data_IF_613936920465
#
_entry.id   IF_613936920465
#
_cell.length_a   1.000
_cell.length_b   1.000
_cell.length_c   1.000
_cell.angle_alpha   90.00
_cell.angle_beta   90.00
_cell.angle_gamma   90.00
#
_symmetry.space_group_name_H-M   'P 1'
#
loop_
_entity.id
_entity.type
_entity.pdbx_description
1 polymer ?
#
# COMPACT_ATOMS: atom_id res chain seq x y z
N UNK A 1 -1.57 -27.57 -13.80
CA UNK A 1 -0.62 -26.56 -13.08
C UNK A 1 0.22 -25.67 -13.96
N UNK A 2 -0.38 -24.78 -14.36
CA UNK A 2 0.42 -24.28 -15.61
C UNK A 2 1.63 -23.09 -14.87
N UNK A 3 2.52 -23.23 -16.15
CA UNK A 3 3.93 -22.53 -15.83
C UNK A 3 4.25 -21.49 -16.54
N UNK A 4 4.35 -19.91 -16.16
CA UNK A 4 4.80 -18.56 -17.15
C UNK A 4 5.86 -18.17 -16.29
N UNK A 5 6.71 -17.86 -17.36
CA UNK A 5 8.50 -17.42 -17.84
C UNK A 5 7.80 -15.99 -17.39
N UNK A 6 8.40 -14.89 -16.28
CA UNK A 6 8.73 -13.25 -16.61
C UNK A 6 9.79 -12.65 -16.38
N UNK A 7 10.11 -11.90 -17.60
CA UNK A 7 11.36 -11.27 -16.95
C UNK A 7 11.36 -10.19 -15.92
N UNK A 8 12.08 -10.43 -14.83
CA UNK A 8 12.25 -8.73 -13.90
C UNK A 8 13.18 -8.77 -14.38
N UNK A 9 13.51 -7.26 -14.64
CA UNK A 9 14.57 -6.14 -15.09
C UNK A 9 15.90 -6.48 -13.55
N UNK A 10 17.15 -6.65 -13.87
CA UNK A 10 17.76 -6.86 -12.44
C UNK A 10 17.98 -7.94 -12.20
N UNK A 11 17.03 -9.17 -12.27
CA UNK A 11 17.49 -10.40 -11.97
C UNK A 11 17.71 -10.96 -13.34
N UNK A 12 18.87 -12.07 -13.03
CA UNK A 12 19.61 -13.20 -14.12
C UNK A 12 19.28 -14.02 -14.08
N UNK A 13 17.75 -14.42 -13.58
CA UNK A 13 16.66 -15.48 -13.95
C UNK A 13 15.57 -15.13 -14.20
N UNK A 14 14.55 -15.52 -15.22
CA UNK A 14 12.86 -15.05 -15.24
C UNK A 14 12.44 -15.54 -13.81
N UNK A 15 11.48 -14.93 -13.77
CA UNK A 15 10.44 -14.96 -12.56
C UNK A 15 10.03 -16.79 -12.41
N UNK A 16 9.45 -17.23 -12.24
CA UNK A 16 8.71 -18.44 -12.88
C UNK A 16 7.52 -18.72 -11.75
N UNK A 17 6.36 -18.36 -12.46
CA UNK A 17 4.88 -18.14 -11.71
C UNK A 17 4.08 -19.51 -12.21
N UNK A 18 3.65 -20.29 -10.88
CA UNK A 18 2.99 -21.48 -11.34
C UNK A 18 1.43 -21.10 -10.70
N UNK A 19 0.86 -21.39 -11.85
CA UNK A 19 -0.79 -21.22 -11.72
C UNK A 19 -1.63 -22.70 -10.85
N UNK A 20 -1.76 -23.20 -10.09
CA UNK A 20 -2.36 -24.50 -9.76
C UNK A 20 -3.73 -24.38 -10.00
N UNK A 21 -4.40 -25.54 -10.53
CA UNK A 21 -5.91 -26.11 -10.74
C UNK A 21 -6.74 -25.21 -9.93
N UNK A 22 -6.58 -25.10 -8.25
CA UNK A 22 -7.69 -24.47 -7.86
C UNK A 22 -7.02 -22.85 -7.64
N UNK A 23 -6.47 -22.39 -8.72
CA UNK A 23 -6.07 -21.10 -8.93
C UNK A 23 -5.03 -20.27 -7.82
N UNK A 24 -4.38 -21.00 -6.64
CA UNK A 24 -3.24 -20.54 -5.96
C UNK A 24 -2.44 -20.65 -7.07
N UNK A 25 -1.52 -19.11 -6.98
CA UNK A 25 -0.30 -18.77 -7.55
C UNK A 25 0.61 -18.74 -6.75
N UNK A 26 2.28 -19.48 -7.24
CA UNK A 26 3.34 -19.82 -6.25
C UNK A 26 3.82 -18.90 -7.23
N UNK A 27 4.78 -17.91 -7.12
CA UNK A 27 6.13 -17.58 -7.01
C UNK A 27 7.29 -17.37 -7.05
N UNK A 28 8.22 -17.87 -8.05
CA UNK A 28 9.62 -18.09 -7.30
C UNK A 28 10.31 -17.06 -7.94
N UNK A 29 11.19 -16.60 -6.97
CA UNK A 29 12.48 -15.64 -8.05
C UNK A 29 13.87 -15.80 -7.43
N UNK A 30 14.34 -16.19 -8.68
CA UNK A 30 15.63 -16.56 -7.54
C UNK A 30 16.77 -15.26 -7.62
N UNK A 31 17.20 -15.02 -6.79
CA UNK A 31 18.42 -13.99 -6.21
C UNK A 31 19.31 -14.62 -5.18
N UNK A 32 20.62 -14.47 -5.52
CA UNK A 32 21.19 -15.28 -5.10
C UNK A 32 21.82 -14.32 -3.86
N UNK A 33 22.61 -15.17 -2.89
CA UNK A 33 22.87 -15.13 -1.28
C UNK A 33 22.30 -15.65 -0.51
N UNK A 34 22.92 -15.31 1.07
CA UNK A 34 21.81 -16.45 1.93
C UNK A 34 21.08 -16.12 2.41
N UNK A 35 19.75 -14.61 1.88
CA UNK A 35 19.10 -14.32 2.52
C UNK A 35 17.58 -14.73 1.62
N UNK A 36 16.49 -15.22 1.91
CA UNK A 36 15.36 -15.42 1.55
C UNK A 36 14.39 -14.70 1.76
N UNK A 37 13.49 -14.34 1.06
CA UNK A 37 12.21 -13.96 1.69
C UNK A 37 10.91 -14.90 0.82
N UNK A 38 10.11 -14.75 2.50
CA UNK A 38 8.60 -16.03 2.07
C UNK A 38 7.35 -15.02 2.31
N UNK A 39 6.99 -14.81 1.43
CA UNK A 39 5.43 -13.99 1.42
C UNK A 39 4.23 -14.39 1.05
N UNK A 40 2.82 -14.38 1.71
CA UNK A 40 1.90 -14.07 1.05
C UNK A 40 1.14 -13.15 0.43
N UNK A 41 0.58 -12.76 -0.60
CA UNK A 41 -0.53 -11.39 -1.29
C UNK A 41 -1.73 -11.72 -1.48
N UNK A 42 -2.46 -10.96 -0.40
CA UNK A 42 -3.93 -12.05 -0.40
C UNK A 42 -4.76 -10.62 -0.87
N UNK A 43 -5.74 -10.74 -1.90
CA UNK A 43 -5.89 -9.87 -3.27
C UNK A 43 -7.19 -9.66 -2.06
N UNK A 44 -6.84 -8.89 -1.12
CA UNK A 44 -8.37 -8.38 -0.30
C UNK A 44 -7.72 -7.11 1.05
N UNK A 45 -8.19 -6.21 1.08
CA UNK A 45 -8.18 -5.04 2.15
C UNK A 45 -9.33 -4.18 2.26
N UNK A 46 -9.71 -2.71 2.13
CA UNK A 46 -10.75 -2.35 2.45
C UNK A 46 -11.45 -2.08 1.49
N UNK A 47 -11.34 -1.71 0.53
CA UNK A 47 -11.73 -2.14 -0.87
C UNK A 47 -12.95 -3.03 -0.33
N UNK A 48 -12.56 -4.55 0.16
CA UNK A 48 -13.66 -5.58 -0.08
C UNK A 48 -14.90 -5.48 1.35
N UNK A 49 -14.67 -4.16 2.08
CA UNK A 49 -15.32 -4.35 3.43
C UNK A 49 -16.21 -3.26 3.25
N UNK A 50 -17.41 -2.87 3.80
CA UNK A 50 -18.45 -2.22 4.34
C UNK A 50 -18.76 -1.22 5.27
N UNK A 51 -19.64 -0.44 5.27
CA UNK A 51 -19.81 0.68 6.42
C UNK A 51 -20.25 -0.20 8.12
N UNK A 52 -20.68 -1.98 8.02
CA UNK A 52 -20.38 -2.48 9.28
C UNK A 52 -19.25 -2.99 9.72
N UNK A 53 -18.24 -2.69 8.67
CA UNK A 53 -17.17 -4.00 9.27
C UNK A 53 -15.68 -3.36 8.42
N UNK A 54 -16.08 -1.68 8.38
CA UNK A 54 -14.38 -1.52 7.91
C UNK A 54 -13.52 -1.45 9.11
N UNK A 55 -11.83 -1.88 8.38
CA UNK A 55 -11.41 -2.15 9.41
C UNK A 55 -11.23 -3.96 9.95
N UNK A 56 -11.57 -4.58 9.17
CA UNK A 56 -11.88 -5.81 9.57
C UNK A 56 -10.50 -6.74 9.16
N UNK A 57 -10.02 -6.55 7.90
CA UNK A 57 -8.88 -6.61 7.21
C UNK A 57 -7.83 -6.41 7.56
N UNK A 58 -7.35 -5.29 8.99
CA UNK A 58 -6.35 -4.75 9.65
C UNK A 58 -6.62 -5.71 10.24
N UNK A 59 -7.80 -5.74 11.26
CA UNK A 59 -7.63 -6.49 12.28
C UNK A 59 -7.65 -8.03 12.41
N UNK A 60 -7.73 -8.29 11.06
CA UNK A 60 -7.56 -9.82 10.85
C UNK A 60 -6.54 -10.59 10.50
N UNK A 61 -5.64 -9.04 10.11
CA UNK A 61 -4.22 -8.95 9.72
C UNK A 61 -2.87 -9.26 11.23
N UNK A 62 -3.77 -8.17 12.34
CA UNK A 62 -3.21 -8.77 13.70
C UNK A 62 -3.22 -10.02 14.20
N UNK A 63 -4.53 -10.64 13.92
CA UNK A 63 -5.02 -12.26 14.35
C UNK A 63 -4.71 -13.09 13.90
N UNK A 64 -3.90 -12.94 12.33
CA UNK A 64 -3.06 -13.93 12.11
C UNK A 64 -1.87 -14.97 12.77
N UNK A 65 -1.40 -13.49 13.88
CA UNK A 65 -0.50 -14.09 14.84
C UNK A 65 -0.58 -14.68 15.49
N UNK A 66 -1.21 -14.51 16.51
CA UNK A 66 -2.46 -15.19 17.69
C UNK A 66 -2.47 -16.51 17.83
N UNK A 67 -1.78 -17.51 16.97
CA UNK A 67 -1.51 -19.27 16.76
C UNK A 67 -2.25 -20.07 15.71
N UNK A 68 -2.47 -20.74 15.84
CA UNK A 68 -2.50 -21.87 14.98
C UNK A 68 -3.08 -23.40 15.84
N UNK A 69 -3.48 -24.12 15.19
CA UNK A 69 -3.47 -25.34 15.71
C UNK A 69 -2.30 -26.06 16.29
N UNK A 70 -1.28 -25.76 15.38
CA UNK A 70 -0.17 -26.22 15.82
C UNK A 70 0.61 -25.95 16.86
N UNK A 71 0.67 -24.08 16.74
CA UNK A 71 1.81 -23.61 17.46
C UNK A 71 1.00 -22.25 18.14
N UNK A 72 1.16 -22.24 19.08
CA UNK A 72 0.52 -21.07 20.43
C UNK A 72 0.99 -19.94 20.25
N UNK A 73 0.37 -19.02 20.77
CA UNK A 73 0.52 -17.39 20.58
C UNK A 73 1.74 -17.24 21.04
N UNK A 74 2.90 -16.16 20.25
CA UNK A 74 4.18 -16.12 20.26
C UNK A 74 5.17 -17.06 20.24
N UNK A 75 4.86 -18.47 19.85
CA UNK A 75 5.79 -19.43 19.59
C UNK A 75 6.36 -18.87 17.51
N UNK A 76 5.54 -18.51 16.82
CA UNK A 76 5.60 -17.63 16.04
C UNK A 76 6.67 -17.15 15.99
N UNK A 77 6.73 -16.07 16.45
CA UNK A 77 7.59 -15.24 16.64
C UNK A 77 8.93 -15.29 17.16
N UNK A 78 8.50 -16.17 18.19
CA UNK A 78 10.24 -16.44 19.40
C UNK A 78 10.88 -17.23 18.27
N UNK A 79 10.49 -18.14 17.47
CA UNK A 79 11.17 -19.41 16.95
C UNK A 79 11.59 -18.77 15.63
N UNK A 80 11.10 -17.55 15.28
CA UNK A 80 11.43 -16.58 13.43
C UNK A 80 12.66 -15.97 14.38
N UNK A 81 12.62 -15.05 15.50
CA UNK A 81 13.35 -14.05 16.20
C UNK A 81 14.60 -14.40 16.37
N UNK A 82 14.41 -16.32 16.78
CA UNK A 82 16.03 -16.81 17.52
C UNK A 82 16.66 -17.59 16.01
N UNK A 83 16.21 -17.07 14.98
CA UNK A 83 17.08 -17.06 13.53
C UNK A 83 17.01 -15.83 12.90
N UNK A 84 16.94 -14.86 13.49
CA UNK A 84 17.43 -13.14 13.00
C UNK A 84 16.59 -12.70 12.00
N UNK A 85 15.23 -13.51 12.23
CA UNK A 85 13.90 -13.00 10.61
C UNK A 85 13.40 -11.91 11.41
N UNK A 86 13.09 -11.48 10.17
CA UNK A 86 12.17 -10.32 10.12
C UNK A 86 10.76 -10.47 9.85
N UNK A 87 9.93 -10.16 10.56
CA UNK A 87 8.21 -11.00 10.25
C UNK A 87 8.12 -9.31 10.13
N UNK A 88 6.73 -9.36 9.00
CA UNK A 88 6.07 -8.61 9.33
C UNK A 88 4.82 -8.47 8.73
N UNK A 89 3.85 -7.47 8.48
CA UNK A 89 2.33 -7.93 7.53
C UNK A 89 2.33 -6.50 7.37
N UNK A 90 0.81 -5.89 6.21
CA UNK A 90 0.76 -4.52 6.34
C UNK A 90 -1.16 -4.94 5.67
N UNK A 91 -1.86 -4.00 6.02
CA UNK A 91 -3.12 -3.85 5.06
C UNK A 91 -3.27 -2.82 4.34
N UNK A 92 -3.14 -2.37 2.87
CA UNK A 92 -3.91 -1.45 1.90
C UNK A 92 -5.27 -1.99 1.57
N UNK A 93 -5.05 -0.79 0.64
CA UNK A 93 -6.56 -0.68 0.01
C UNK A 93 -7.02 -2.01 -0.70
N UNK A 94 -5.82 -2.48 -1.28
CA UNK A 94 -6.23 -3.50 -2.22
C UNK A 94 -5.84 -4.73 -1.59
N UNK A 95 -4.94 -4.99 -0.68
CA UNK A 95 -4.10 -5.95 -0.18
C UNK A 95 -3.80 -6.32 0.89
N UNK A 96 -3.98 -7.57 1.87
CA UNK A 96 -2.92 -7.72 3.15
C UNK A 96 -2.18 -8.36 2.30
N UNK A 97 -0.76 -8.10 3.17
CA UNK A 97 0.10 -9.41 2.98
C UNK A 97 0.95 -9.57 4.03
N UNK A 98 1.83 -10.69 3.81
CA UNK A 98 2.41 -11.50 5.57
C UNK A 98 3.90 -11.33 5.01
N UNK A 99 4.97 -11.76 5.34
CA UNK A 99 6.35 -11.75 5.46
C UNK A 99 7.30 -11.83 6.04
N UNK A 100 8.52 -12.95 6.09
CA UNK A 100 9.21 -13.59 6.92
C UNK A 100 10.59 -13.13 5.87
N UNK A 101 11.70 -12.39 6.31
CA UNK A 101 12.81 -12.60 5.30
C UNK A 101 13.94 -12.48 6.57
N UNK A 102 14.90 -13.93 5.95
CA UNK A 102 15.85 -14.46 7.23
C UNK A 102 17.06 -14.85 6.14
N UNK A 103 18.52 -15.22 7.08
CA UNK A 103 19.21 -16.08 6.40
C UNK A 103 18.40 -17.48 6.03
N UNK A 104 18.96 -18.22 5.17
CA UNK A 104 18.88 -19.67 4.99
C UNK A 104 18.77 -20.63 6.16
N UNK A 105 19.81 -20.69 6.92
CA UNK A 105 20.43 -20.80 7.57
C UNK A 105 21.33 -22.43 7.09
N UNK A 106 22.26 -22.95 8.05
CA UNK A 106 22.85 -24.33 7.56
C UNK A 106 21.81 -25.47 6.86
N UNK A 107 22.36 -25.83 5.65
CA UNK A 107 22.07 -26.71 5.00
C UNK A 107 19.79 -26.51 4.51
N UNK A 108 19.82 -24.84 4.67
CA UNK A 108 18.26 -23.74 4.17
C UNK A 108 17.68 -24.73 5.63
N UNK A 109 17.95 -25.47 6.82
CA UNK A 109 17.18 -25.25 7.57
C UNK A 109 15.90 -24.26 8.45
N UNK A 110 16.53 -23.32 8.30
CA UNK A 110 16.38 -21.75 8.63
C UNK A 110 15.18 -21.21 7.83
N UNK A 111 14.91 -21.42 6.41
CA UNK A 111 14.35 -21.26 5.38
C UNK A 111 13.56 -22.34 5.43
N UNK A 112 13.45 -23.36 5.76
CA UNK A 112 12.15 -24.82 5.76
C UNK A 112 11.50 -24.64 6.85
N UNK A 113 11.82 -23.84 7.47
CA UNK A 113 11.38 -23.48 9.54
C UNK A 113 10.29 -22.41 8.58
N UNK A 114 10.99 -21.40 8.09
CA UNK A 114 9.85 -20.28 7.88
C UNK A 114 8.97 -20.63 6.94
N UNK A 115 9.08 -21.40 6.06
CA UNK A 115 7.79 -21.71 4.90
C UNK A 115 7.21 -22.84 5.66
N UNK A 116 7.49 -23.58 6.42
CA UNK A 116 6.43 -24.07 7.42
C UNK A 116 5.62 -23.18 8.03
N UNK A 117 6.18 -22.33 8.71
CA UNK A 117 5.60 -21.50 9.86
C UNK A 117 4.37 -20.47 9.24
N UNK A 118 5.06 -19.88 7.81
CA UNK A 118 4.32 -19.26 7.54
C UNK A 118 3.24 -19.88 6.80
N UNK A 119 3.26 -20.89 6.26
CA UNK A 119 2.25 -21.78 5.55
C UNK A 119 1.29 -21.86 6.28
N UNK A 120 1.69 -22.59 7.93
CA UNK A 120 0.73 -22.55 8.76
C UNK A 120 -0.58 -21.63 9.23
N UNK A 121 0.51 -20.72 9.43
CA UNK A 121 0.00 -19.13 9.92
C UNK A 121 -1.12 -18.71 8.89
N UNK A 122 -1.02 -19.16 7.71
CA UNK A 122 -1.95 -18.71 6.31
C UNK A 122 -3.28 -19.81 6.36
N UNK A 123 -2.49 -20.97 6.52
CA UNK A 123 -3.65 -21.88 6.48
C UNK A 123 -4.36 -22.56 7.79
N UNK A 124 -4.18 -22.30 8.88
CA UNK A 124 -4.81 -22.80 10.13
C UNK A 124 -4.66 -21.89 11.05
N UNK A 125 -4.99 -20.50 10.79
CA UNK A 125 -5.63 -19.64 12.19
C UNK A 125 -6.27 -19.76 12.79
N UNK A 126 -6.71 -19.83 13.88
CA UNK A 126 -7.27 -20.35 14.94
C UNK A 126 -8.12 -19.04 15.97
N UNK A 127 -7.64 -18.24 15.31
CA UNK A 127 -8.57 -16.72 16.05
C UNK A 127 -9.13 -17.08 17.85
N UNK A 128 -7.79 -16.95 18.82
CA UNK A 128 -8.18 -17.19 20.16
C UNK A 128 -8.96 -16.59 20.85
N UNK A 129 -10.19 -16.69 21.42
CA UNK A 129 -10.94 -15.52 21.44
C UNK A 129 -10.47 -14.74 23.20
N UNK A 130 -9.50 -15.33 23.84
CA UNK A 130 -8.87 -15.31 24.63
C UNK A 130 -7.52 -13.79 24.06
N UNK A 131 -7.85 -13.78 22.97
CA UNK A 131 -6.09 -12.85 22.13
C UNK A 131 -7.34 -11.81 21.51
N UNK A 132 -7.87 -12.24 21.01
CA UNK A 132 -9.05 -11.38 20.13
C UNK A 132 -10.11 -10.22 21.16
N UNK A 133 -10.37 -10.52 22.39
CA UNK A 133 -11.00 -10.22 23.60
C UNK A 133 -12.69 -9.87 23.00
N UNK A 134 -13.65 -9.66 24.00
CA UNK A 134 -15.05 -9.84 23.48
C UNK A 134 -15.25 -8.35 22.48
N UNK A 135 -16.46 -8.32 21.99
CA UNK A 135 -17.69 -6.98 21.77
C UNK A 135 -17.77 -6.20 23.05
N UNK A 136 -17.54 -4.77 22.51
CA UNK A 136 -17.49 -4.38 24.29
C UNK A 136 -18.29 -2.27 23.83
N UNK A 137 -19.38 -1.83 24.28
CA UNK A 137 -19.40 -0.66 24.02
C UNK A 137 -18.19 0.59 24.21
N UNK A 138 -17.57 1.07 23.45
CA UNK A 138 -16.81 1.86 23.35
C UNK A 138 -16.34 3.14 24.17
N UNK A 139 -17.88 3.53 24.25
CA UNK A 139 -17.69 4.21 25.54
C UNK A 139 -18.09 3.95 27.29
N UNK A 140 -17.57 2.19 27.50
CA UNK A 140 -17.49 1.76 28.73
C UNK A 140 -16.34 2.15 28.84
N UNK A 141 -15.83 3.46 30.09
CA UNK A 141 -14.74 2.79 29.72
C UNK A 141 -13.94 2.24 31.36
N UNK A 142 -14.75 1.42 31.88
CA UNK A 142 -14.67 0.87 32.94
C UNK A 142 -13.84 -0.54 32.37
N UNK A 143 -13.87 -0.86 30.54
CA UNK A 143 -13.41 -2.13 30.43
C UNK A 143 -11.66 -1.78 30.25
N UNK A 144 -10.80 -3.09 30.52
CA UNK A 144 -9.19 -2.35 30.92
C UNK A 144 -8.49 -3.43 30.07
N UNK A 145 -9.35 -4.02 29.28
CA UNK A 145 -8.82 -4.97 28.21
C UNK A 145 -7.18 -4.97 28.04
N UNK A 146 -6.28 -5.94 27.47
CA UNK A 146 -5.18 -5.31 26.78
C UNK A 146 -5.16 -6.45 25.43
N UNK A 147 -6.15 -6.94 25.10
CA UNK A 147 -6.19 -7.65 23.88
C UNK A 147 -6.35 -7.18 22.53
N UNK A 148 -5.75 -8.06 21.33
CA UNK A 148 -5.79 -7.49 19.86
C UNK A 148 -6.62 -6.09 20.09
N UNK A 149 -8.10 -6.29 19.85
CA UNK A 149 -9.09 -5.38 19.84
C UNK A 149 -8.73 -4.05 20.49
N UNK A 150 -8.54 -4.24 21.80
CA UNK A 150 -8.15 -2.57 21.84
C UNK A 150 -6.60 -2.37 22.01
N UNK A 151 -5.66 -3.56 21.19
CA UNK A 151 -4.19 -3.24 20.46
C UNK A 151 -4.82 -1.73 19.30
N UNK A 152 -5.39 -2.94 18.89
CA UNK A 152 -5.82 -1.96 17.21
C UNK A 152 -6.61 -0.46 16.94
N UNK A 153 -7.81 -0.58 18.33
CA UNK A 153 -8.49 0.84 18.71
C UNK A 153 -7.46 1.76 19.25
N UNK A 154 -6.57 1.71 20.03
CA UNK A 154 -5.17 2.59 20.55
C UNK A 154 -4.77 2.68 19.27
N UNK A 155 -4.33 2.09 18.50
CA UNK A 155 -3.53 2.52 16.83
C UNK A 155 -4.35 2.99 16.40
N UNK A 156 -5.77 2.98 16.44
CA UNK A 156 -6.81 3.90 15.61
C UNK A 156 -6.70 5.45 16.11
N UNK A 157 -6.47 5.35 17.42
CA UNK A 157 -6.46 6.30 18.32
C UNK A 157 -5.19 7.65 18.33
N UNK A 158 -3.84 6.74 17.84
CA UNK A 158 -2.52 7.08 17.92
C UNK A 158 -2.75 7.88 16.12
N UNK A 159 -3.21 7.26 15.38
CA UNK A 159 -3.22 7.51 13.78
C UNK A 159 -4.27 8.52 13.71
N UNK A 160 -5.19 8.62 14.40
CA UNK A 160 -6.02 9.66 14.26
C UNK A 160 -5.63 11.28 14.74
N UNK A 161 -4.51 11.25 15.73
CA UNK A 161 -4.13 12.16 16.26
C UNK A 161 -3.09 12.52 15.66
N UNK A 162 -2.43 12.50 14.08
CA UNK A 162 -1.68 12.78 13.92
C UNK A 162 -1.92 13.40 12.46
N UNK A 163 -1.40 14.55 12.63
CA UNK A 163 -1.99 15.99 10.99
C UNK A 163 -2.36 15.82 9.70
N UNK A 164 -1.11 14.68 9.73
CA UNK A 164 -1.21 14.08 8.26
C UNK A 164 -2.11 12.89 7.72
N UNK A 165 -2.73 12.51 8.99
CA UNK A 165 -3.70 11.43 8.95
C UNK A 165 -4.57 11.94 8.60
N UNK A 166 -5.65 13.32 9.49
CA UNK A 166 -6.28 13.96 9.28
C UNK A 166 -6.69 14.51 8.05
N UNK A 167 -5.54 15.14 7.48
CA UNK A 167 -5.64 16.27 6.46
C UNK A 167 -6.09 15.26 5.24
N UNK A 168 -5.09 13.99 5.02
CA UNK A 168 -5.27 12.87 3.88
C UNK A 168 -6.60 12.39 4.14
N UNK A 169 -7.19 11.99 5.13
CA UNK A 169 -8.43 11.43 5.41
C UNK A 169 -9.87 12.39 5.11
N UNK A 170 -9.45 13.79 4.89
CA UNK A 170 -10.45 14.54 4.62
C UNK A 170 -10.35 14.48 3.23
N UNK A 171 -9.18 15.09 2.51
CA UNK A 171 -8.88 14.43 1.13
C UNK A 171 -9.74 13.89 0.48
N UNK A 172 -9.59 12.15 1.19
CA UNK A 172 -9.75 10.68 0.11
C UNK A 172 -10.83 10.99 0.49
N UNK A 173 -11.76 11.48 1.45
CA UNK A 173 -13.12 10.94 1.58
C UNK A 173 -14.00 12.00 0.43
N UNK A 174 -13.30 13.18 0.82
CA UNK A 174 -13.96 14.24 -0.51
C UNK A 174 -13.84 14.14 -1.78
N UNK A 175 -12.71 12.85 -2.31
CA UNK A 175 -12.33 12.93 -3.64
C UNK A 175 -13.32 11.42 -4.26
N UNK A 176 -13.48 10.50 -3.56
CA UNK A 176 -14.34 9.46 -3.56
C UNK A 176 -15.99 9.79 -3.11
N UNK A 177 -16.78 9.86 -3.82
CA UNK A 177 -18.62 9.58 -4.04
C UNK A 177 -18.83 8.14 -3.46
N UNK A 178 -18.97 6.93 -4.15
CA UNK A 178 -19.16 5.48 -4.00
C UNK A 178 -17.97 4.58 -3.84
N UNK A 179 -17.15 4.93 -4.22
CA UNK A 179 -15.48 3.85 -4.33
C UNK A 179 -15.14 3.39 -3.16
N UNK A 180 -15.35 2.57 -2.50
CA UNK A 180 -15.07 1.74 -1.14
C UNK A 180 -13.44 2.43 -0.60
N UNK A 181 -12.50 3.60 -1.56
CA UNK A 181 -11.11 3.46 -1.06
C UNK A 181 -11.32 5.27 -0.39
N UNK A 182 -12.66 5.65 -0.33
CA UNK A 182 -13.25 6.41 0.62
C UNK A 182 -13.11 6.46 2.35
N UNK A 183 -13.11 5.25 2.10
CA UNK A 183 -12.23 4.54 3.63
C UNK A 183 -11.03 4.67 3.89
N UNK A 184 -10.79 4.78 5.67
CA UNK A 184 -9.79 4.63 5.89
C UNK A 184 -9.75 2.87 6.23
N UNK A 185 -8.39 2.60 6.28
CA UNK A 185 -8.15 0.92 5.80
C UNK A 185 -8.15 0.88 7.43
N UNK A 186 -7.67 1.24 8.50
CA UNK A 186 -7.50 0.76 9.61
C UNK A 186 -8.91 0.83 10.15
N UNK A 187 -10.02 1.40 9.96
CA UNK A 187 -11.60 1.23 10.50
C UNK A 187 -11.56 2.42 11.36
N UNK A 188 -13.03 2.26 12.20
CA UNK A 188 -13.25 3.15 13.50
C UNK A 188 -12.94 2.27 14.67
N UNK A 189 -12.52 3.00 16.04
CA UNK A 189 -12.77 2.52 17.48
C UNK A 189 -14.25 1.71 17.24
N UNK A 190 -15.19 2.46 16.94
CA UNK A 190 -16.81 1.91 17.21
C UNK A 190 -17.60 1.01 16.56
N UNK A 191 -16.72 0.35 15.11
CA UNK A 191 -16.32 -1.03 14.42
C UNK A 191 -16.15 -1.87 14.80
N UNK A 192 -14.25 -1.79 15.21
CA UNK A 192 -13.71 -2.64 15.88
C UNK A 192 -14.46 -2.88 17.46
N UNK A 193 -14.89 -2.26 17.79
CA UNK A 193 -15.08 -2.71 19.09
C UNK A 193 -16.33 -3.61 19.10
N UNK A 194 -17.22 -3.65 18.50
CA UNK A 194 -18.01 -4.42 17.94
C UNK A 194 -17.95 -5.51 17.30
N UNK A 195 -16.83 -5.78 16.27
CA UNK A 195 -16.65 -7.36 15.17
C UNK A 195 -16.16 -8.44 16.19
N UNK A 196 -16.93 -9.07 15.96
CA UNK A 196 -17.24 -11.06 16.72
C UNK A 196 -16.12 -11.91 15.79
N UNK A 197 -16.40 -12.60 16.77
CA UNK A 197 -14.84 -13.76 16.29
C UNK A 197 -15.28 -14.30 15.14
N UNK A 198 -16.79 -14.67 14.93
CA UNK A 198 -17.63 -15.19 13.66
C UNK A 198 -17.54 -14.80 12.59
N UNK A 199 -17.39 -12.70 12.59
CA UNK A 199 -17.35 -11.91 11.53
C UNK A 199 -15.76 -12.15 11.01
N UNK A 200 -14.67 -12.43 11.88
CA UNK A 200 -13.53 -12.35 11.51
C UNK A 200 -13.30 -13.85 10.69
N UNK A 201 -13.56 -15.09 11.20
CA UNK A 201 -13.35 -16.28 10.92
C UNK A 201 -14.11 -16.28 9.30
N UNK A 202 -15.68 -15.63 9.35
CA UNK A 202 -15.96 -15.52 7.90
C UNK A 202 -15.60 -14.45 7.24
N UNK A 203 -14.33 -13.66 7.35
CA UNK A 203 -14.03 -12.88 6.20
C UNK A 203 -12.83 -13.61 5.90
N UNK A 204 -12.21 -13.78 7.18
CA UNK A 204 -10.86 -15.10 6.38
C UNK A 204 -11.04 -16.15 5.54
N UNK A 205 -12.62 -16.91 5.94
CA UNK A 205 -12.68 -17.92 4.74
C UNK A 205 -13.44 -17.37 3.50
N UNK A 206 -13.85 -16.46 3.52
CA UNK A 206 -14.35 -15.44 2.29
C UNK A 206 -12.94 -15.28 1.16
N UNK A 207 -12.17 -14.27 1.96
CA UNK A 207 -11.28 -13.80 0.92
C UNK A 207 -9.83 -14.57 1.26
N UNK A 208 -9.28 -15.25 2.00
CA UNK A 208 -8.35 -15.93 1.74
C UNK A 208 -8.53 -17.48 1.54
N UNK A 209 -8.64 -17.13 0.13
CA UNK A 209 -9.14 -18.38 -1.32
C UNK A 209 -7.81 -18.28 -2.03
N UNK A 210 -7.40 -19.74 -2.78
CA UNK A 210 -6.19 -20.06 -3.21
C UNK A 210 -6.18 -19.25 -4.53
N UNK A 211 -7.29 -18.24 -5.21
CA UNK A 211 -7.57 -17.59 -6.12
C UNK A 211 -6.89 -16.32 -5.95
N UNK A 212 -7.56 -15.56 -4.16
CA UNK A 212 -6.96 -14.54 -3.74
C UNK A 212 -5.64 -14.66 -3.46
N UNK A 213 -5.06 -15.81 -3.24
CA UNK A 213 -3.09 -15.78 -2.40
C UNK A 213 -2.62 -16.42 -3.76
N UNK A 214 -1.56 -15.20 -3.28
CA UNK A 214 -0.17 -15.67 -4.18
C UNK A 214 0.93 -15.50 -3.26
N UNK A 215 1.64 -16.69 -3.07
CA UNK A 215 2.69 -17.38 -2.31
C UNK A 215 3.91 -16.75 -3.08
N UNK A 216 4.49 -15.98 -2.73
CA UNK A 216 6.30 -15.67 -3.34
C UNK A 216 7.51 -15.84 -2.41
N UNK A 217 8.09 -16.60 -3.06
CA UNK A 217 9.24 -16.78 -2.19
C UNK A 217 10.85 -16.33 -3.59
N UNK A 218 11.87 -15.24 -2.89
CA UNK A 218 12.84 -14.83 -2.87
C UNK A 218 13.71 -15.16 -2.71
N UNK A 219 14.81 -15.71 -3.38
CA UNK A 219 16.37 -16.08 -2.97
C UNK A 219 17.01 -17.13 -3.45
N UNK A 220 17.88 -17.62 -2.96
CA UNK A 220 18.77 -18.67 -3.60
C UNK A 220 18.74 -19.96 -3.11
N UNK A 221 17.87 -21.25 -3.68
CA UNK A 221 17.15 -22.62 -3.41
C UNK A 221 16.89 -22.95 -4.27
N UNK A 222 16.37 -24.10 -4.59
CA UNK A 222 16.41 -25.52 -5.14
C UNK A 222 14.71 -24.96 -5.33
N UNK A 223 14.22 -24.75 -6.52
CA UNK A 223 12.72 -24.27 -7.01
C UNK A 223 12.00 -25.62 -7.24
N UNK A 224 12.26 -26.54 -7.53
CA UNK A 224 11.71 -27.77 -7.49
C UNK A 224 11.23 -28.15 -6.42
N UNK A 225 12.47 -28.24 -5.33
CA UNK A 225 12.19 -28.49 -4.06
C UNK A 225 10.78 -27.91 -3.39
N UNK A 226 11.07 -26.58 -3.73
CA UNK A 226 10.18 -25.48 -2.74
C UNK A 226 9.01 -25.79 -3.63
N UNK A 227 9.17 -25.82 -4.99
CA UNK A 227 7.48 -25.83 -5.46
C UNK A 227 6.96 -27.24 -4.88
N UNK A 228 7.58 -27.80 -4.42
CA UNK A 228 6.58 -29.02 -3.91
C UNK A 228 6.26 -29.10 -2.64
N UNK A 229 7.29 -28.74 -2.24
CA UNK A 229 7.02 -28.19 -0.28
C UNK A 229 5.51 -27.31 -0.28
N UNK A 230 5.60 -26.46 -1.15
CA UNK A 230 4.00 -25.04 -1.31
C UNK A 230 3.72 -25.69 -1.79
N UNK A 231 3.37 -26.93 -2.79
CA UNK A 231 1.93 -27.25 -3.15
C UNK A 231 1.54 -28.20 -2.10
N UNK A 232 2.51 -29.16 -1.23
CA UNK A 232 1.72 -29.79 0.27
C UNK A 232 1.30 -29.37 1.16
N UNK A 233 2.02 -28.03 1.50
CA UNK A 233 1.50 -27.20 2.90
C UNK A 233 0.52 -25.94 2.47
N UNK A 234 0.41 -25.53 0.80
CA UNK A 234 -1.00 -24.47 0.97
C UNK A 234 -1.85 -25.49 0.42
N UNK A 235 -2.27 -26.68 1.05
CA UNK A 235 -3.74 -27.49 0.98
C UNK A 235 -5.20 -26.84 1.08
N UNK A 236 -4.98 -25.66 0.73
CA UNK A 236 -6.18 -24.89 0.10
C UNK A 236 -7.54 -25.43 0.88
N UNK A 237 -8.57 -25.71 2.23
CA UNK A 237 -9.82 -26.48 2.18
C UNK A 237 -10.48 -25.71 0.55
N UNK A 238 -11.60 -27.23 0.47
CA UNK A 238 -12.62 -26.07 -0.58
C UNK A 238 -13.73 -25.46 0.36
N UNK A 239 -13.06 -24.03 -0.37
CA UNK A 239 -13.57 -22.74 0.56
C UNK A 239 -14.80 -22.20 -0.79
N UNK A 240 -15.68 -21.94 -0.53
CA UNK A 240 -16.40 -20.96 -1.45
C UNK A 240 -15.72 -19.55 -1.66
N UNK A 241 -14.84 -19.21 -2.80
CA UNK A 241 -14.65 -17.72 -3.15
C UNK A 241 -15.60 -16.77 -2.99
N UNK A 242 -15.79 -15.63 -2.19
CA UNK A 242 -16.29 -14.57 -2.14
C UNK A 242 -16.31 -13.94 -3.29
N UNK A 243 -17.23 -13.12 -3.97
CA UNK A 243 -17.57 -12.29 -5.32
C UNK A 243 -16.17 -10.89 -4.60
N UNK A 244 -15.67 -10.83 -5.79
CA UNK A 244 -14.56 -9.49 -5.94
C UNK A 244 -15.72 -9.07 -6.64
N UNK A 245 -16.06 -7.89 -5.48
CA UNK A 245 -17.19 -6.78 -5.79
C UNK A 245 -16.55 -5.86 -7.29
N UNK A 246 -17.09 -5.87 -8.58
CA UNK A 246 -16.49 -4.55 -9.44
C UNK A 246 -17.13 -3.53 -8.56
N UNK A 247 -16.14 -2.61 -8.45
CA UNK A 247 -16.44 -0.83 -7.99
C UNK A 247 -16.75 -0.51 -9.14
N UNK A 248 -17.33 0.67 -8.93
CA UNK A 248 -18.04 1.81 -10.25
C UNK A 248 -16.59 2.23 -9.49
N UNK A 249 -16.12 2.86 -10.87
CA UNK A 249 -14.91 3.84 -11.11
C UNK A 249 -15.85 5.09 -10.13
N UNK A 250 -15.00 6.40 -9.46
CA UNK A 250 -15.42 7.12 -9.23
C UNK A 250 -14.77 8.41 -10.56
N UNK A 251 -15.61 9.07 -11.18
CA UNK A 251 -15.42 10.23 -12.06
C UNK A 251 -14.19 11.42 -10.52
N UNK A 252 -13.20 12.05 -11.24
CA UNK A 252 -13.10 13.12 -10.99
C UNK A 252 -14.30 14.32 -10.38
N UNK A 253 -14.20 14.93 -9.22
CA UNK A 253 -15.24 15.89 -8.78
C UNK A 253 -14.93 16.82 -10.20
N UNK A 254 -16.11 17.40 -10.10
CA UNK A 254 -16.71 18.18 -11.17
C UNK A 254 -16.12 19.64 -11.14
N UNK A 255 -16.07 20.31 -9.65
CA UNK A 255 -15.83 21.64 -9.31
C UNK A 255 -14.83 21.33 -7.95
N UNK A 256 -13.91 21.99 -7.88
CA UNK A 256 -13.05 22.14 -6.54
C UNK A 256 -13.75 22.38 -5.51
N UNK A 257 -13.28 21.59 -4.43
CA UNK A 257 -14.12 21.07 -2.82
C UNK A 257 -12.81 21.63 -2.19
N UNK A 258 -13.04 22.98 -1.59
CA UNK A 258 -12.48 23.21 -0.13
C UNK A 258 -13.03 22.75 1.28
N UNK A 259 -12.64 22.33 1.95
CA UNK A 259 -12.52 21.64 3.01
C UNK A 259 -11.51 22.05 4.19
N UNK A 260 -12.39 22.64 5.10
CA UNK A 260 -11.36 23.15 5.95
C UNK A 260 -11.73 22.61 7.74
N UNK A 261 -10.74 22.32 8.15
CA UNK A 261 -10.60 21.39 9.69
C UNK A 261 -9.94 21.78 10.64
N UNK A 262 -9.70 21.95 11.94
CA UNK A 262 -9.33 22.39 13.07
C UNK A 262 -8.91 21.81 13.52
N UNK A 263 -7.60 21.34 14.21
CA UNK A 263 -7.07 20.55 15.39
C UNK A 263 -6.11 21.40 16.37
N UNK A 264 -5.76 20.72 17.36
CA UNK A 264 -4.86 20.99 18.13
C UNK A 264 -3.32 20.75 17.92
N UNK A 265 -2.57 21.89 16.96
CA UNK A 265 -1.32 22.22 15.91
C UNK A 265 -0.78 22.64 16.11
N UNK A 266 0.26 23.18 16.02
CA UNK A 266 1.31 24.32 15.73
C UNK A 266 1.09 25.10 14.44
N UNK A 267 1.06 24.56 13.51
CA UNK A 267 1.88 24.53 12.25
C UNK A 267 0.29 24.16 11.24
N UNK A 268 -0.19 24.63 10.07
CA UNK A 268 -1.32 24.31 9.15
C UNK A 268 -0.57 23.14 8.41
N UNK A 269 -1.51 22.26 7.61
CA UNK A 269 -1.36 21.16 6.80
C UNK A 269 -2.55 21.43 5.88
N UNK A 270 -1.89 21.44 4.01
CA UNK A 270 -2.34 20.89 3.03
C UNK A 270 -2.39 20.00 2.24
N UNK A 271 -3.55 19.74 1.98
CA UNK A 271 -3.40 18.48 0.94
C UNK A 271 -4.22 19.13 -0.25
N UNK A 272 -3.58 19.08 -2.07
CA UNK A 272 -4.55 18.95 -2.84
C UNK A 272 -4.57 17.49 -3.31
N UNK A 273 -5.48 16.70 -3.89
CA UNK A 273 -6.19 15.96 -4.26
C UNK A 273 -6.48 15.93 -5.01
N UNK A 274 -6.37 14.53 -6.75
CA UNK A 274 -7.48 14.43 -8.03
C UNK A 274 -7.33 12.93 -8.27
N UNK A 275 -7.85 12.47 -8.70
CA UNK A 275 -8.37 10.78 -8.99
C UNK A 275 -7.41 10.64 -10.30
N UNK A 276 -6.59 9.95 -10.59
CA UNK A 276 -5.96 9.42 -11.75
C UNK A 276 -5.97 8.23 -12.52
N UNK A 277 -5.51 7.72 -13.32
CA UNK A 277 -5.43 6.77 -13.81
C UNK A 277 -5.62 5.24 -13.05
N UNK A 278 -6.35 3.74 -13.41
CA UNK A 278 -6.06 2.83 -13.34
C UNK A 278 -4.73 2.17 -13.33
N UNK A 279 -4.34 1.42 -12.19
CA UNK A 279 -2.64 1.08 -12.14
C UNK A 279 -2.76 0.07 -13.29
N UNK A 280 -3.46 -0.91 -14.02
CA UNK A 280 -2.92 -1.18 -14.76
C UNK A 280 -2.76 -0.25 -16.86
N UNK A 281 -3.24 0.93 -16.62
CA UNK A 281 -3.20 1.75 -17.14
C UNK A 281 -1.85 2.27 -17.36
N UNK A 282 -1.01 1.50 -17.60
CA UNK A 282 1.18 1.53 -16.98
C UNK A 282 1.56 2.98 -17.41
N UNK A 283 1.26 3.39 -18.86
CA UNK A 283 1.76 4.51 -19.51
C UNK A 283 1.13 5.66 -18.24
N UNK A 284 -0.04 5.79 -18.36
CA UNK A 284 -0.49 7.22 -17.72
C UNK A 284 -0.12 6.95 -16.00
N UNK A 285 0.31 5.90 -15.52
CA UNK A 285 0.75 5.71 -13.94
C UNK A 285 2.39 6.25 -13.92
N UNK A 286 2.80 5.49 -15.07
CA UNK A 286 4.67 6.08 -15.23
C UNK A 286 4.48 7.67 -15.47
N UNK A 287 3.88 8.31 -16.22
CA UNK A 287 3.38 9.88 -16.48
C UNK A 287 3.43 10.26 -15.46
N UNK A 288 2.65 10.23 -13.96
CA UNK A 288 2.00 10.80 -13.36
C UNK A 288 3.62 10.50 -11.96
N UNK A 289 3.75 9.31 -11.85
CA UNK A 289 5.52 9.38 -11.04
C UNK A 289 6.06 10.15 -11.81
N UNK A 290 6.52 10.42 -12.91
CA UNK A 290 7.71 11.23 -13.32
C UNK A 290 7.19 12.60 -13.32
N UNK A 291 5.87 12.82 -13.40
CA UNK A 291 5.43 14.13 -12.65
C UNK A 291 5.86 14.63 -11.54
N UNK A 292 5.02 13.89 -10.48
CA UNK A 292 5.12 14.03 -9.38
C UNK A 292 7.43 13.85 -8.67
N UNK A 293 8.21 13.44 -9.57
CA UNK A 293 9.31 13.90 -9.24
C UNK A 293 9.96 14.90 -9.98
N UNK A 294 9.73 15.56 -10.86
CA UNK A 294 9.58 16.86 -11.43
C UNK A 294 8.86 17.57 -10.66
N UNK A 295 7.54 17.70 -10.02
CA UNK A 295 6.72 18.88 -9.55
C UNK A 295 7.31 19.09 -7.84
N UNK A 296 7.68 17.39 -7.25
CA UNK A 296 7.28 18.25 -6.15
C UNK A 296 8.74 16.87 -5.14
N UNK A 297 8.81 16.09 -5.43
CA UNK A 297 9.76 15.46 -5.26
C UNK A 297 11.21 15.55 -5.19
N UNK A 298 11.81 16.28 -4.45
CA UNK A 298 13.20 16.07 -4.24
C UNK A 298 13.66 17.50 -4.03
N UNK A 299 14.88 17.95 -3.91
CA UNK A 299 15.17 19.46 -3.41
C UNK A 299 15.37 20.02 -4.39
N UNK A 300 15.24 19.37 -6.03
CA UNK A 300 15.41 19.88 -7.30
C UNK A 300 14.05 20.23 -8.06
N UNK A 301 12.46 19.74 -7.42
CA UNK A 301 11.55 19.79 -8.04
C UNK A 301 10.70 21.63 -7.94
N UNK A 302 9.98 21.56 -8.95
CA UNK A 302 9.81 22.86 -8.94
C UNK A 302 8.97 23.43 -7.58
N UNK A 303 8.47 22.55 -6.90
CA UNK A 303 7.80 23.10 -5.71
C UNK A 303 8.31 23.47 -4.64
N UNK A 304 9.61 22.51 -4.26
CA UNK A 304 11.02 22.96 -3.45
C UNK A 304 11.58 24.35 -3.82
N UNK A 305 12.16 24.10 -5.09
CA UNK A 305 12.67 25.33 -5.43
C UNK A 305 12.15 27.11 -5.61
N UNK A 306 10.82 26.87 -5.90
CA UNK A 306 10.27 27.78 -5.40
C UNK A 306 9.47 28.42 -4.90
N UNK A 307 9.41 27.71 -3.81
CA UNK A 307 8.32 27.82 -2.62
C UNK A 307 8.93 27.63 -1.01
N UNK A 308 10.23 27.10 -1.46
CA UNK A 308 10.83 26.77 -0.37
C UNK A 308 12.04 26.98 -0.36
N UNK A 309 13.04 27.13 -1.52
CA UNK A 309 14.46 27.57 -1.78
C UNK A 309 14.44 29.23 -1.85
N UNK A 310 13.72 29.32 -2.63
CA UNK A 310 13.65 30.80 -3.81
C UNK A 310 12.96 31.56 -3.08
N UNK A 311 11.70 31.50 -2.45
CA UNK A 311 10.73 32.17 -1.82
C UNK A 311 11.38 33.47 -0.61
N UNK A 312 11.21 34.78 -0.45
CA UNK A 312 12.10 35.02 0.28
C UNK A 312 10.65 35.05 1.90
N UNK A 313 9.30 34.98 1.81
CA UNK A 313 8.95 34.64 2.67
C UNK A 313 9.04 33.45 2.94
N UNK A 314 9.63 33.09 3.81
CA UNK A 314 9.38 31.28 4.29
C UNK A 314 7.92 30.87 5.18
N UNK A 315 7.19 30.61 3.95
CA UNK A 315 5.95 29.95 4.18
C UNK A 315 5.90 28.53 4.53
N UNK A 316 6.59 27.62 3.72
CA UNK A 316 6.34 26.43 3.90
C UNK A 316 7.73 26.25 4.63
N UNK A 317 7.45 24.78 5.51
CA UNK A 317 8.68 24.48 6.13
C UNK A 317 8.95 23.07 5.24
N UNK A 318 7.61 22.55 4.55
CA UNK A 318 7.85 21.20 3.55
C UNK A 318 6.62 21.64 2.48
N UNK A 319 7.25 21.27 1.22
CA UNK A 319 6.32 20.81 0.14
C UNK A 319 6.30 20.02 -0.58
N UNK A 320 5.46 18.73 -1.51
CA UNK A 320 6.05 18.09 -2.16
C UNK A 320 4.62 17.47 -3.18
N UNK A 321 5.20 16.52 -3.99
CA UNK A 321 4.08 15.84 -4.39
C UNK A 321 4.24 14.53 -4.72
N UNK A 322 2.82 13.46 -4.55
CA UNK A 322 3.14 12.43 -4.67
C UNK A 322 1.79 11.63 -5.18
N UNK A 323 2.49 10.23 -5.86
CA UNK A 323 1.87 9.67 -6.30
C UNK A 323 1.35 8.20 -5.91
N UNK A 324 -0.13 8.34 -5.22
CA UNK A 324 -0.56 6.61 -5.09
C UNK A 324 -0.82 5.92 -5.92
N UNK A 325 -0.45 4.55 -6.28
CA UNK A 325 -1.24 3.71 -6.77
C UNK A 325 -2.52 2.50 -6.66
N UNK A 326 -3.55 2.52 -7.03
CA UNK A 326 -4.16 1.89 -6.42
C UNK A 326 -4.90 1.08 -7.94
N UNK A 327 -5.39 -0.36 -7.60
CA UNK A 327 -6.24 -1.10 -8.24
C UNK A 327 -7.27 -0.42 -9.31
N UNK A 328 -8.29 0.11 -8.49
CA UNK A 328 -9.68 0.58 -9.14
C UNK A 328 -9.33 2.65 -9.66
N UNK A 329 -8.10 2.73 -9.39
CA UNK A 329 -7.61 4.17 -9.84
C UNK A 329 -6.37 5.17 -8.29
N UNK A 330 -5.68 5.54 -8.93
CA UNK A 330 -4.52 6.14 -8.65
C UNK A 330 -4.80 7.72 -8.10
N UNK A 331 -3.85 7.96 -6.88
CA UNK A 331 -4.07 9.10 -6.53
C UNK A 331 -2.96 10.15 -6.78
N UNK A 332 -3.23 11.22 -6.94
CA UNK A 332 -1.89 12.23 -6.90
C UNK A 332 -2.41 13.40 -6.27
N UNK A 333 -1.22 13.63 -4.83
CA UNK A 333 -1.39 14.98 -4.25
C UNK A 333 -0.66 15.34 -4.00
N UNK A 334 -0.66 17.02 -3.50
CA UNK A 334 0.42 18.00 -3.05
C UNK A 334 0.03 17.89 -2.05
N UNK A 335 0.77 17.67 -1.19
CA UNK A 335 1.12 17.58 0.53
C UNK A 335 2.33 19.21 0.89
N UNK A 336 1.80 20.12 1.67
CA UNK A 336 2.58 21.38 2.21
C UNK A 336 2.04 21.11 3.64
N UNK A 337 3.20 21.46 4.34
CA UNK A 337 3.07 22.00 5.92
C UNK A 337 3.49 23.43 6.03
N UNK A 338 3.02 24.52 6.58
CA UNK A 338 3.14 25.62 6.53
C UNK A 338 2.68 26.70 7.53
N UNK A 339 3.35 27.95 7.95
CA UNK A 339 2.96 28.68 8.91
C UNK A 339 1.06 28.72 9.04
N UNK A 340 0.60 29.15 9.93
CA UNK A 340 -0.77 29.34 10.16
C UNK A 340 -1.61 30.72 9.81
N UNK A 341 -0.40 31.59 9.69
CA UNK A 341 -0.65 33.26 9.27
C UNK A 341 -0.56 32.96 7.84
N UNK A 342 -0.21 32.32 7.49
CA UNK A 342 0.30 32.34 6.04
C UNK A 342 -0.71 31.41 4.88
N UNK A 343 -1.98 30.90 5.48
CA UNK A 343 -3.20 29.87 4.79
C UNK A 343 -3.30 29.94 3.42
N UNK A 344 -4.19 31.70 2.86
CA UNK A 344 -4.61 32.12 1.89
C UNK A 344 -3.15 32.25 1.26
N UNK A 345 -2.32 32.30 1.41
CA UNK A 345 -0.81 32.67 0.41
C UNK A 345 -0.31 31.46 0.29
N UNK A 346 -0.64 30.57 1.12
CA UNK A 346 0.32 29.51 0.75
C UNK A 346 -0.79 28.58 -0.23
N UNK A 347 -2.63 28.86 -0.03
CA UNK A 347 -3.01 27.95 -1.23
C UNK A 347 -2.91 28.47 -2.32
N UNK A 348 -2.80 29.99 -2.34
CA UNK A 348 -2.28 31.03 -3.98
C UNK A 348 -1.25 30.28 -4.54
N UNK A 349 0.01 30.50 -3.85
CA UNK A 349 1.26 30.18 -3.92
C UNK A 349 0.99 28.52 -4.73
N UNK A 350 0.25 27.64 -4.10
CA UNK A 350 0.25 26.06 -4.64
C UNK A 350 -0.54 26.19 -5.82
N UNK A 351 -1.09 26.96 -5.61
CA UNK A 351 -1.93 27.05 -7.28
C UNK A 351 -1.27 28.05 -8.41
N UNK A 352 -0.88 29.15 -7.72
CA UNK A 352 0.35 29.39 -9.37
C UNK A 352 1.09 28.62 -9.95
N UNK A 353 2.05 27.80 -8.83
CA UNK A 353 2.52 26.89 -9.13
C UNK A 353 2.19 25.61 -10.30
N UNK A 354 1.05 25.22 -9.91
CA UNK A 354 -0.04 24.42 -11.17
C UNK A 354 -0.26 24.62 -11.87
N UNK A 355 -0.57 26.13 -11.80
CA UNK A 355 -0.79 26.54 -12.89
C UNK A 355 -0.01 26.72 -14.18
N UNK A 356 1.23 27.03 -13.86
CA UNK A 356 2.51 26.98 -14.57
C UNK A 356 3.12 25.63 -14.87
N UNK A 357 2.87 24.43 -13.93
CA UNK A 357 2.97 23.19 -14.65
C UNK A 357 2.03 23.40 -15.81
N UNK A 358 0.89 23.21 -15.61
CA UNK A 358 -0.27 23.45 -16.67
C UNK A 358 0.02 24.22 -18.26
N UNK A 359 0.61 25.36 -18.05
CA UNK A 359 1.28 26.22 -18.87
C UNK A 359 2.75 26.48 -19.70
N UNK A 360 3.44 25.81 -18.29
CA UNK A 360 4.94 26.14 -18.84
C UNK A 360 5.24 24.48 -19.66
N UNK A 361 5.83 24.63 -20.58
CA UNK A 361 6.56 23.72 -21.22
C UNK A 361 7.76 22.70 -20.13
N UNK A 362 7.72 20.96 -20.00
CA UNK A 362 8.35 20.31 -19.19
C UNK A 362 9.44 20.09 -20.05
N UNK A 363 10.90 20.55 -19.52
CA UNK A 363 12.07 20.68 -20.10
C UNK A 363 12.65 19.09 -20.25
N UNK A 364 14.24 19.09 -21.19
CA UNK A 364 14.07 17.68 -21.53
C UNK A 364 14.71 17.38 -20.21
N UNK A 365 15.85 18.40 -19.54
CA UNK A 365 16.66 18.41 -18.68
C UNK A 365 16.00 17.66 -17.22
N UNK A 366 14.24 18.27 -17.14
CA UNK A 366 13.53 18.12 -16.31
C UNK A 366 12.88 16.27 -16.39
N UNK A 367 12.81 16.14 -17.57
CA UNK A 367 12.43 14.61 -17.87
C UNK A 367 13.31 13.49 -18.15
N UNK A 368 15.16 13.94 -18.13
CA UNK A 368 15.91 13.04 -18.30
C UNK A 368 16.25 12.62 -16.28
N UNK A 369 16.16 13.91 -16.17
CA UNK A 369 16.53 13.26 -14.41
C UNK A 369 15.64 12.99 -13.78
N UNK A 370 14.10 12.67 -14.21
CA UNK A 370 12.77 11.93 -13.49
C UNK A 370 12.81 10.59 -13.92
N UNK A 371 12.99 10.34 -15.11
CA UNK A 371 13.61 8.91 -15.54
C UNK A 371 14.69 8.46 -15.05
N UNK A 372 15.68 9.16 -14.98
CA UNK A 372 17.18 8.99 -14.19
C UNK A 372 16.88 8.35 -12.95
N UNK A 373 15.97 8.85 -12.19
CA UNK A 373 15.70 8.67 -10.72
C UNK A 373 14.55 7.60 -10.78
N UNK A 374 13.70 7.63 -11.37
CA UNK A 374 12.56 6.22 -11.57
C UNK A 374 13.75 5.13 -11.71
N UNK A 375 15.01 4.94 -12.73
CA UNK A 375 15.50 3.98 -12.79
C UNK A 375 16.16 3.66 -11.96
N UNK A 376 16.91 4.28 -11.12
CA UNK A 376 17.74 4.18 -10.03
C UNK A 376 16.88 3.66 -8.98
N UNK A 377 15.49 4.41 -8.38
CA UNK A 377 14.41 3.51 -7.60
C UNK A 377 14.39 2.28 -8.00
N UNK A 378 14.03 2.02 -9.08
CA UNK A 378 13.88 0.67 -9.51
C UNK A 378 14.95 -0.29 -9.76
N UNK A 379 15.99 -0.53 -9.81
CA UNK A 379 17.57 -0.59 -9.29
C UNK A 379 17.63 -0.89 -8.29
N UNK A 380 17.42 -0.27 -6.64
CA UNK A 380 17.34 -0.59 -5.40
C UNK A 380 16.66 -1.31 -5.38
N UNK A 381 15.04 -1.34 -5.21
CA UNK A 381 14.15 -2.30 -4.96
C UNK A 381 14.31 -3.28 -5.80
N UNK A 382 15.53 -3.91 -6.57
CA UNK A 382 16.07 -5.22 -6.94
C UNK A 382 17.13 -5.47 -6.25
N UNK A 383 17.26 -4.79 -5.32
CA UNK A 383 18.49 -4.93 -4.44
C UNK A 383 18.57 -6.21 -3.04
N UNK A 384 17.50 -6.07 -2.78
CA UNK A 384 17.01 -6.98 -1.44
C UNK A 384 16.24 -8.08 -1.71
N UNK A 385 15.75 -9.22 -1.19
CA UNK A 385 14.51 -10.15 -1.45
C UNK A 385 13.46 -9.42 -0.91
N UNK A 386 13.89 -8.50 -0.13
CA UNK A 386 12.39 -8.28 0.34
C UNK A 386 11.73 -7.59 -0.66
N UNK A 387 12.26 -6.40 -1.11
CA UNK A 387 12.01 -5.08 -2.15
C UNK A 387 11.52 -6.18 -3.47
N UNK A 388 12.19 -7.24 -3.26
CA UNK A 388 11.86 -7.89 -5.44
C UNK A 388 10.61 -8.55 -4.64
N UNK A 389 9.82 -9.04 -3.43
CA UNK A 389 9.13 -9.92 -2.97
C UNK A 389 7.50 -8.80 -2.93
N UNK A 390 8.22 -7.47 -2.43
CA UNK A 390 7.09 -6.98 -2.49
C UNK A 390 6.90 -5.76 -3.85
N UNK A 391 7.79 -6.06 -5.17
CA UNK A 391 7.14 -5.29 -6.40
C UNK A 391 6.44 -6.54 -6.81
N UNK A 392 6.84 -8.08 -6.93
CA UNK A 392 6.14 -9.06 -7.50
C UNK A 392 5.14 -9.07 -6.81
N UNK A 393 4.64 -8.71 -5.69
CA UNK A 393 3.30 -9.04 -5.05
C UNK A 393 2.71 -7.97 -5.35
N UNK A 394 2.89 -6.78 -5.46
CA UNK A 394 1.96 -5.34 -6.16
C UNK A 394 1.71 -5.41 -7.62
N UNK A 395 2.25 -6.52 -8.30
CA UNK A 395 2.13 -6.62 -9.48
C UNK A 395 1.18 -7.52 -9.49
N UNK A 396 1.15 -8.74 -8.96
CA UNK A 396 0.22 -9.89 -8.76
C UNK A 396 -0.75 -9.33 -7.84
N UNK A 397 -1.17 -8.33 -7.33
CA UNK A 397 -2.30 -8.06 -6.56
C UNK A 397 -3.02 -7.01 -7.04
N UNK A 398 -2.41 -5.24 -7.46
CA UNK A 398 -2.93 -4.38 -7.77
C UNK A 398 -3.24 -4.49 -9.18
N UNK A 399 -2.33 -4.61 -9.85
CA UNK A 399 -2.06 -5.14 -11.24
C UNK A 399 -2.52 -6.41 -11.92
N UNK A 400 -2.34 -7.18 -11.43
CA UNK A 400 -3.05 -8.43 -11.54
C UNK A 400 -2.23 -9.14 -12.89
N UNK A 401 -0.95 -8.48 -12.94
CA UNK A 401 -0.22 -9.14 -14.20
C UNK A 401 1.28 -8.41 -13.80
N UNK A 402 1.77 -9.67 -13.85
CA UNK A 402 4.07 -9.17 -13.45
C UNK A 402 3.96 -9.12 -14.71
N UNK A 403 3.72 -9.58 -15.86
CA UNK A 403 4.60 -9.15 -17.38
C UNK A 403 4.38 -7.74 -17.47
N UNK A 404 3.63 -6.61 -17.48
CA UNK A 404 3.77 -5.50 -16.81
C UNK A 404 5.10 -5.18 -16.55
N UNK A 405 6.15 -5.53 -15.71
CA UNK A 405 7.40 -5.29 -15.37
C UNK A 405 8.13 -5.60 -16.37
N UNK A 406 7.87 -6.70 -17.29
CA UNK A 406 8.93 -6.91 -18.32
C UNK A 406 9.24 -5.47 -19.17
N UNK A 407 8.33 -4.64 -20.01
CA UNK A 407 8.56 -3.56 -20.60
C UNK A 407 8.59 -2.40 -19.92
N UNK A 408 8.42 -2.48 -18.62
CA UNK A 408 7.92 -0.69 -17.57
C UNK A 408 9.69 -0.29 -18.22
N UNK A 409 11.36 -0.68 -17.89
CA UNK A 409 12.19 0.34 -18.67
C UNK A 409 11.94 1.08 -19.77
N UNK A 410 11.29 0.07 -20.83
CA UNK A 410 11.13 0.31 -22.47
C UNK A 410 10.32 1.42 -21.94
N UNK A 411 8.92 0.97 -21.64
CA UNK A 411 7.96 2.21 -21.31
C UNK A 411 8.28 3.35 -21.09
N UNK A 412 9.17 3.46 -19.62
CA UNK A 412 9.45 4.80 -19.44
C UNK A 412 10.27 5.22 -20.16
N UNK A 413 11.27 4.64 -20.63
CA UNK A 413 12.17 5.48 -21.88
C UNK A 413 11.47 5.99 -23.07
N UNK A 414 10.37 5.33 -23.48
CA UNK A 414 9.43 6.04 -24.37
C UNK A 414 8.51 7.22 -24.24
N UNK A 415 8.49 7.37 -22.79
CA UNK A 415 7.88 8.57 -22.43
C UNK A 415 8.35 9.81 -22.88
N UNK A 416 7.51 10.71 -23.50
CA UNK A 416 7.81 12.33 -24.38
C UNK A 416 7.22 13.10 -22.97
N UNK A 417 7.67 14.57 -23.52
CA UNK A 417 7.23 15.82 -22.83
C UNK A 417 5.78 15.95 -23.30
N UNK A 418 5.09 15.36 -24.06
CA UNK A 418 4.18 15.84 -24.96
C UNK A 418 3.13 14.92 -24.07
N UNK A 419 3.60 13.64 -23.76
CA UNK A 419 3.14 12.56 -22.75
C UNK A 419 2.51 13.15 -21.44
N UNK A 420 3.62 13.46 -20.92
CA UNK A 420 3.45 14.06 -19.63
C UNK A 420 2.59 15.63 -19.03
N UNK A 421 2.51 16.53 -20.56
CA UNK A 421 1.74 17.22 -20.58
C UNK A 421 0.30 16.81 -21.00
N UNK A 422 0.03 16.11 -21.82
CA UNK A 422 -1.49 15.46 -22.11
C UNK A 422 -1.99 14.65 -20.68
N UNK A 423 -0.65 13.86 -19.77
CA UNK A 423 -1.35 13.46 -18.22
C UNK A 423 -1.58 14.77 -17.25
N UNK A 424 -0.64 15.84 -17.46
CA UNK A 424 -1.09 16.79 -16.77
C UNK A 424 -2.40 17.49 -17.35
N UNK A 425 -2.81 18.00 -18.46
CA UNK A 425 -3.88 18.26 -18.85
C UNK A 425 -5.22 17.25 -18.33
N UNK A 426 -5.49 16.14 -18.24
CA UNK A 426 -6.02 15.33 -18.13
C UNK A 426 -6.58 14.96 -16.44
N UNK A 427 -5.54 15.18 -15.78
CA UNK A 427 -5.85 14.58 -14.68
C UNK A 427 -5.23 15.63 -13.30
N UNK A 428 -4.83 16.67 -13.66
CA UNK A 428 -4.36 17.61 -12.59
C UNK A 428 -5.03 19.15 -13.18
N UNK A 429 -6.08 19.07 -13.36
CA UNK A 429 -6.93 20.40 -13.52
C UNK A 429 -6.93 20.92 -11.96
N UNK A 430 -6.68 22.31 -11.92
CA UNK A 430 -7.15 23.18 -10.89
C UNK A 430 -8.80 23.22 -10.56
N UNK A 431 -9.59 23.20 -11.61
CA UNK A 431 -10.80 23.09 -11.32
C UNK A 431 -11.67 21.89 -10.88
N UNK A 432 -11.25 20.93 -10.88
CA UNK A 432 -11.70 19.29 -9.91
C UNK A 432 -10.11 18.97 -8.85
N UNK A 433 -9.88 20.03 -8.21
CA UNK A 433 -9.26 19.60 -7.21
C UNK A 433 -10.01 19.10 -5.54
N UNK A 434 -9.52 18.44 -4.92
CA UNK A 434 -10.28 18.44 -3.39
C UNK A 434 -9.32 19.21 -2.89
N UNK A 435 -8.91 20.26 -1.70
CA UNK A 435 -8.36 20.99 -1.17
C UNK A 435 -8.65 20.67 0.55
N UNK A 436 -7.84 19.99 1.38
CA UNK A 436 -7.83 19.87 2.66
C UNK A 436 -7.07 20.87 3.23
N UNK A 437 -7.62 21.17 4.45
CA UNK A 437 -6.98 22.34 4.50
C UNK A 437 -6.39 22.10 6.47
N UNK A 438 -5.58 21.55 7.42
CA UNK A 438 -5.71 21.16 8.47
C UNK A 438 -5.00 22.83 9.21
N UNK A 439 -6.00 23.61 9.96
CA UNK A 439 -5.01 24.70 10.63
C UNK A 439 -5.19 24.44 12.36
N UNK A 440 -4.62 25.05 12.93
CA UNK A 440 -4.70 25.47 14.41
C UNK A 440 -6.07 26.09 15.00
N UNK A 441 -6.61 24.90 16.25
CA UNK A 441 -7.93 25.64 16.89
C UNK A 441 -8.12 26.74 16.82
N UNK A 442 -6.72 27.78 17.57
CA UNK A 442 -6.72 28.88 17.92
C UNK A 442 -5.62 29.64 16.59
N UNK A 443 -6.50 29.90 15.43
CA UNK A 443 -5.87 30.85 14.46
C UNK A 443 -6.54 31.68 14.08
#
# INVERSE_FOLDING_TARGET
MNKTLVKYPFLTKDVEIYERDNGHKIVLAHKEGDMVNVSSWVKTGSINENNDNNGISHFLEHLMFKGTNTYKVGEFDRMLESKGAIVNAATWKDYTFFYVTLPKGIDNKDFDLAVDLHADMMMNPIFPAEELGAPFDINDHSVTDKRERHVVIEEIRMRKDQPWTKVYNVCNKNMYTNHPYKRDVIGTPEIISQLTREDIDNYYRKYYTPKNVTTIIVGDFDHEQVLKTLCEKFDFPNRTQGENHVNAIDLPVSETKYVETKANVNTSYLMFGWLGPLARELKASICLDLISIIFGDGSSSRLQQNLVEKLPDKIFNMIDSEHYQFKDGNNFFIQANFRPDAKDKAIKLVKEELSKLLTERITEEELAKAKKRTKSRFAFAAETVSEIGETIGYYMTVCDDLKLIEDYLSDLDSITIEDLEETIRKYLSIDNAVISVLVPDEA
#
